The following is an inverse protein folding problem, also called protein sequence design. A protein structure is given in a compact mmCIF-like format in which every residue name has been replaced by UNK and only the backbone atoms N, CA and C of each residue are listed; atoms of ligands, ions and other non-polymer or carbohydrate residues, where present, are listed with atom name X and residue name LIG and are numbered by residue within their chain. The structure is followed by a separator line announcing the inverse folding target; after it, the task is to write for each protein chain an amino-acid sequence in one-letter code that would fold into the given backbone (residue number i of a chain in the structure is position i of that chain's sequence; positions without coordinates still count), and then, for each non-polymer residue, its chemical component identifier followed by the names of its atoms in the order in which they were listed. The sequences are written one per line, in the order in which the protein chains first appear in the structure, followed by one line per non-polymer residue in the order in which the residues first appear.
data_IF_738251902846
#
_entry.id   IF_738251902846
#
_cell.length_a   1.000
_cell.length_b   1.000
_cell.length_c   1.000
_cell.angle_alpha   90.00
_cell.angle_beta   90.00
_cell.angle_gamma   90.00
#
_symmetry.space_group_name_H-M   'P 1'
#
loop_
_entity.id
_entity.type
_entity.pdbx_description
1 polymer ?
#
# COMPACT_ATOMS: atom_id res chain seq x y z
N UNK A 1 1.52 -16.53 5.41
CA UNK A 1 1.98 -16.14 6.87
C UNK A 1 3.51 -15.17 6.73
N UNK A 2 3.03 -13.78 6.13
CA UNK A 2 4.26 -12.76 6.72
C UNK A 2 5.50 -13.32 7.63
N UNK A 3 6.01 -13.30 7.44
CA UNK A 3 7.42 -14.07 8.51
C UNK A 3 7.25 -13.04 10.06
N UNK A 4 6.67 -13.69 10.91
CA UNK A 4 5.73 -12.84 12.16
C UNK A 4 7.15 -12.19 13.16
N UNK A 5 8.85 -12.70 12.48
CA UNK A 5 10.01 -12.31 13.31
C UNK A 5 10.37 -11.12 12.51
N UNK A 6 10.18 -10.47 11.38
CA UNK A 6 10.57 -9.36 11.14
C UNK A 6 9.32 -7.90 11.51
N UNK A 7 8.31 -7.92 12.24
CA UNK A 7 7.62 -6.91 13.02
C UNK A 7 6.88 -6.29 11.27
N UNK A 8 6.74 -6.91 10.24
CA UNK A 8 5.98 -6.47 8.99
C UNK A 8 6.87 -5.91 8.22
N UNK A 9 8.13 -6.36 7.90
CA UNK A 9 8.86 -5.89 6.92
C UNK A 9 9.73 -5.25 8.02
N UNK A 10 9.90 -4.52 8.72
CA UNK A 10 10.60 -3.74 9.51
C UNK A 10 11.83 -3.94 10.20
N UNK A 11 12.39 -5.04 10.16
CA UNK A 11 13.43 -5.87 10.27
C UNK A 11 13.97 -6.07 9.14
N UNK A 12 13.28 -6.16 7.80
CA UNK A 12 13.74 -6.20 6.47
C UNK A 12 15.04 -4.94 5.92
N UNK A 13 15.80 -5.18 5.84
CA UNK A 13 16.72 -3.90 5.90
C UNK A 13 17.26 -4.05 4.20
N UNK A 14 17.13 -3.22 3.48
CA UNK A 14 17.04 -2.85 1.59
C UNK A 14 18.10 -2.03 2.05
N UNK A 15 18.10 -0.81 0.30
CA UNK A 15 18.25 0.02 -0.24
C UNK A 15 17.00 0.23 -0.98
N UNK A 16 16.47 1.41 -0.90
CA UNK A 16 15.54 2.23 -1.61
C UNK A 16 15.87 3.58 -1.75
N UNK A 17 15.44 4.03 -2.71
CA UNK A 17 15.52 5.49 -3.38
C UNK A 17 16.70 5.88 -3.13
N UNK A 18 18.03 5.27 -3.64
CA UNK A 18 19.49 5.49 -3.26
C UNK A 18 19.69 5.82 -1.53
N UNK A 19 19.32 5.23 -0.74
CA UNK A 19 19.33 5.07 1.21
C UNK A 19 19.18 3.75 1.42
N UNK A 20 19.50 3.71 2.70
CA UNK A 20 19.21 2.45 3.60
C UNK A 20 17.80 2.79 3.79
N UNK A 21 16.70 1.81 3.89
CA UNK A 21 15.84 1.64 4.43
C UNK A 21 15.14 -0.09 4.68
N UNK A 22 14.11 0.02 5.32
CA UNK A 22 13.47 -1.53 5.43
C UNK A 22 11.80 -1.23 4.85
N UNK A 23 11.87 -2.90 4.66
CA UNK A 23 10.60 -2.79 3.75
C UNK A 23 9.35 -2.34 4.20
N UNK A 24 9.24 -2.14 5.45
CA UNK A 24 7.66 -1.49 5.96
C UNK A 24 7.85 0.17 5.64
N UNK A 25 9.05 1.04 5.62
CA UNK A 25 8.73 1.95 5.41
C UNK A 25 9.06 2.51 3.76
N UNK A 26 9.32 1.58 3.02
CA UNK A 26 9.27 1.92 1.74
C UNK A 26 7.84 2.24 0.72
N UNK A 27 7.14 0.95 1.82
CA UNK A 27 5.53 0.35 1.62
C UNK A 27 4.55 1.68 2.40
N UNK A 28 4.82 2.02 3.27
CA UNK A 28 4.21 3.22 4.10
C UNK A 28 4.53 4.53 3.74
N UNK A 29 5.39 4.94 3.14
CA UNK A 29 6.11 6.56 1.96
C UNK A 29 7.01 6.15 1.18
N UNK A 30 7.86 5.00 1.03
CA UNK A 30 8.18 4.82 -0.18
C UNK A 30 7.95 5.42 -1.04
N UNK A 31 7.01 4.57 -1.64
CA UNK A 31 6.55 4.52 -2.98
C UNK A 31 5.79 5.63 -3.07
N UNK A 32 4.58 5.93 -2.28
CA UNK A 32 4.29 7.33 -2.46
C UNK A 32 4.93 8.43 -2.68
N UNK A 33 6.10 8.62 -2.01
CA UNK A 33 7.08 9.99 -2.31
C UNK A 33 7.63 9.88 -3.39
N UNK A 34 7.93 8.49 -4.10
CA UNK A 34 8.69 7.93 -5.41
C UNK A 34 7.47 8.65 -6.96
N UNK A 35 6.12 8.75 -6.13
CA UNK A 35 5.21 9.30 -6.96
C UNK A 35 5.78 10.77 -7.42
N UNK A 36 6.33 11.94 -6.54
CA UNK A 36 6.93 13.07 -6.60
C UNK A 36 5.33 13.68 -6.85
N UNK A 37 4.33 13.68 -6.86
CA UNK A 37 3.10 14.19 -7.33
C UNK A 37 2.44 14.74 -5.80
N UNK A 38 2.14 16.29 -5.30
CA UNK A 38 1.33 16.59 -4.64
C UNK A 38 0.10 16.02 -4.23
N UNK A 39 -0.79 16.03 -2.71
CA UNK A 39 -1.47 15.20 -2.04
C UNK A 39 -2.59 15.63 -2.91
N UNK A 40 -3.30 16.73 -3.47
CA UNK A 40 -4.37 17.20 -3.80
C UNK A 40 -4.25 16.67 -5.16
N UNK A 41 -2.92 16.52 -6.58
CA UNK A 41 -2.93 16.13 -7.74
C UNK A 41 -3.13 14.23 -7.90
N UNK A 42 -2.43 13.53 -6.24
CA UNK A 42 -2.91 12.30 -6.59
C UNK A 42 -3.60 11.91 -5.99
N UNK A 43 -4.44 12.79 -5.03
CA UNK A 43 -5.72 12.19 -4.29
C UNK A 43 -6.97 12.55 -5.79
N UNK A 44 -7.13 13.68 -6.38
CA UNK A 44 -7.70 13.87 -7.67
C UNK A 44 -7.31 12.64 -8.74
N UNK A 45 -6.47 11.92 -8.95
CA UNK A 45 -6.67 10.61 -9.40
C UNK A 45 -7.03 9.76 -8.97
N UNK A 46 -7.05 9.71 -7.73
CA UNK A 46 -7.44 8.24 -6.95
C UNK A 46 -8.94 8.24 -7.19
N UNK A 47 -9.47 9.02 -6.48
CA UNK A 47 -10.68 9.72 -6.41
C UNK A 47 -11.86 9.04 -8.14
N UNK A 48 -11.08 9.47 -9.25
CA UNK A 48 -11.52 9.16 -10.16
C UNK A 48 -11.39 7.93 -10.65
N UNK A 49 -11.19 7.29 -10.08
CA UNK A 49 -10.88 5.53 -10.15
C UNK A 49 -11.89 5.24 -10.06
N UNK A 50 -12.81 4.35 -10.55
CA UNK A 50 -13.88 3.41 -9.93
C UNK A 50 -13.97 2.31 -9.33
N UNK A 51 -14.10 2.47 -8.04
CA UNK A 51 -13.89 1.29 -7.36
C UNK A 51 -15.56 1.29 -6.72
N UNK A 52 -15.70 -0.27 -6.83
CA UNK A 52 -16.57 -1.15 -6.23
C UNK A 52 -16.49 -0.68 -4.77
N UNK A 53 -16.75 0.68 -3.65
CA UNK A 53 -16.79 0.42 -2.42
C UNK A 53 -17.58 -0.88 -1.51
N UNK A 54 -16.86 -1.31 -0.28
CA UNK A 54 -17.25 -2.38 0.50
C UNK A 54 -17.34 -1.96 1.93
N UNK A 55 -18.52 -2.26 2.21
CA UNK A 55 -18.57 -2.04 3.71
C UNK A 55 -17.20 -2.39 4.57
N UNK A 56 -16.38 -1.58 5.65
CA UNK A 56 -15.21 -2.21 6.49
C UNK A 56 -15.83 -3.43 7.00
N UNK A 57 -14.98 -4.20 6.59
CA UNK A 57 -14.51 -5.75 7.77
C UNK A 57 -13.14 -5.80 7.86
N UNK A 58 -12.70 -5.92 9.24
CA UNK A 58 -11.32 -5.86 9.56
C UNK A 58 -10.92 -7.58 9.18
N UNK A 59 -11.41 -8.31 9.34
CA UNK A 59 -10.61 -9.79 8.98
C UNK A 59 -10.93 -9.56 7.27
N UNK A 60 -11.95 -9.33 6.35
CA UNK A 60 -11.62 -9.11 4.86
C UNK A 60 -10.28 -8.07 4.65
N UNK A 61 -10.12 -7.33 4.98
CA UNK A 61 -8.94 -6.49 4.90
C UNK A 61 -7.64 -6.90 5.44
N UNK A 62 -7.81 -7.70 6.27
CA UNK A 62 -6.50 -8.69 6.48
C UNK A 62 -5.94 -9.58 5.52
N UNK A 63 -6.65 -10.34 5.24
CA UNK A 63 -7.19 -11.18 4.31
C UNK A 63 -6.33 -10.49 3.07
N UNK A 64 -7.43 -9.80 2.82
CA UNK A 64 -6.64 -8.69 1.18
C UNK A 64 -4.82 -8.34 1.31
N UNK A 65 -4.47 -7.94 2.67
CA UNK A 65 -3.31 -7.76 2.88
C UNK A 65 -2.46 -8.78 2.92
N UNK A 66 -2.88 -9.89 3.68
CA UNK A 66 -2.34 -10.96 3.01
C UNK A 66 -1.59 -11.85 2.55
N UNK A 67 -2.87 -11.32 1.16
CA UNK A 67 -2.71 -12.15 -0.13
C UNK A 67 -1.64 -11.03 -0.97
N UNK A 68 -1.78 -9.80 -0.39
CA UNK A 68 -0.57 -8.74 -1.35
C UNK A 68 0.66 -8.85 -0.70
N UNK A 69 0.96 -9.56 0.49
CA UNK A 69 2.62 -9.82 1.09
C UNK A 69 2.50 -10.52 0.61
N UNK A 70 1.65 -12.05 -0.13
CA UNK A 70 2.00 -13.13 -0.50
C UNK A 70 1.90 -13.13 -2.10
N UNK A 71 2.32 -12.16 -2.79
CA UNK A 71 2.38 -12.04 -4.33
C UNK A 71 3.84 -12.10 -4.28
N UNK A 72 4.33 -12.75 -5.15
CA UNK A 72 5.69 -13.16 -5.62
C UNK A 72 6.95 -11.56 -5.72
N UNK A 73 7.86 -11.26 -4.96
CA UNK A 73 8.42 -10.49 -5.20
C UNK A 73 8.33 -9.39 -4.14
N UNK A 74 7.04 -10.07 -3.63
CA UNK A 74 6.74 -8.52 -2.56
C UNK A 74 8.00 -7.76 -1.59
N UNK A 75 8.65 -9.44 -1.19
CA UNK A 75 10.07 -9.18 -0.43
C UNK A 75 11.35 -8.82 -1.51
N UNK A 76 12.05 -7.83 -2.12
CA UNK A 76 12.48 -8.09 -3.22
C UNK A 76 14.26 -8.71 -2.50
N UNK A 77 15.20 -8.51 -2.86
CA UNK A 77 16.43 -9.29 -2.85
C UNK A 77 16.87 -8.20 -1.21
N UNK A 78 17.69 -6.95 -2.11
CA UNK A 78 18.32 -6.03 -1.11
C UNK A 78 18.20 -4.35 -1.69
N UNK A 79 17.40 -4.62 -3.12
CA UNK A 79 17.04 -3.23 -3.75
C UNK A 79 16.08 -3.09 -4.02
N UNK A 80 15.39 -2.07 -4.13
CA UNK A 80 13.95 -1.65 -4.47
C UNK A 80 14.34 -0.46 -5.27
N UNK A 81 14.62 -1.72 -7.02
CA UNK A 81 14.99 -0.89 -7.93
C UNK A 81 13.31 -0.92 -9.02
N UNK A 82 13.61 -0.58 -10.00
CA UNK A 82 12.44 -0.09 -11.17
C UNK A 82 11.63 -1.00 -11.55
N UNK A 83 11.86 -2.26 -11.62
CA UNK A 83 10.70 -3.03 -11.95
C UNK A 83 9.63 -3.39 -10.31
N UNK A 84 10.96 -3.22 -9.31
CA UNK A 84 10.01 -3.67 -7.91
C UNK A 84 9.00 -2.56 -8.19
N UNK A 85 9.58 -1.29 -8.08
CA UNK A 85 8.22 0.21 -8.17
C UNK A 85 7.36 0.13 -9.20
N UNK A 86 7.69 -0.02 -10.52
CA UNK A 86 6.54 -0.17 -11.51
C UNK A 86 5.58 -1.26 -11.16
N UNK A 87 5.91 -2.38 -10.60
CA UNK A 87 4.80 -3.56 -10.17
C UNK A 87 4.05 -3.20 -8.90
N UNK A 88 4.48 -2.75 -7.87
CA UNK A 88 3.91 -2.23 -6.41
C UNK A 88 3.48 -0.75 -6.34
N UNK A 89 3.87 -0.01 -7.39
CA UNK A 89 3.26 1.16 -7.20
C UNK A 89 1.53 1.78 -7.75
N UNK A 90 0.64 0.37 -8.93
CA UNK A 90 -0.49 0.52 -8.66
C UNK A 90 -1.29 -0.13 -7.57
N UNK A 91 -0.48 -1.39 -6.69
CA UNK A 91 -1.01 -2.20 -5.63
C UNK A 91 -1.39 -1.39 -4.32
N UNK A 92 -0.40 -0.14 -4.39
CA UNK A 92 -0.58 0.70 -2.95
C UNK A 92 -1.56 1.42 -3.82
N UNK A 93 -1.24 2.25 -4.46
CA UNK A 93 -2.50 3.11 -5.49
C UNK A 93 -4.09 2.60 -4.94
N UNK A 94 -4.44 1.22 -5.41
CA UNK A 94 -5.52 0.34 -5.49
C UNK A 94 -5.78 0.43 -3.56
N UNK A 95 -4.51 0.16 -2.85
CA UNK A 95 -5.02 0.16 -1.70
C UNK A 95 -5.48 1.46 -0.95
N UNK A 96 -5.25 2.62 -1.51
CA UNK A 96 -5.03 3.51 -1.17
C UNK A 96 -6.58 4.32 -1.59
N UNK A 97 -6.95 3.52 -2.62
CA UNK A 97 -8.30 4.20 -3.09
C UNK A 97 -9.60 2.97 -2.39
N UNK A 98 -9.17 2.04 -2.43
CA UNK A 98 -10.13 0.99 -1.31
C UNK A 98 -10.36 1.52 0.18
N UNK A 99 -9.33 1.99 0.71
CA UNK A 99 -9.32 2.30 2.12
C UNK A 99 -10.04 3.39 1.96
N UNK A 100 -10.25 4.80 1.01
CA UNK A 100 -10.66 5.92 1.23
C UNK A 100 -12.43 5.45 1.06
N UNK A 101 -12.43 4.76 -0.27
CA UNK A 101 -14.02 4.40 -0.19
C UNK A 101 -14.74 3.54 0.78
N UNK A 102 -14.09 2.59 1.41
CA UNK A 102 -14.65 2.27 2.67
C UNK A 102 -14.92 2.83 3.93
N UNK A 103 -13.72 3.91 4.32
CA UNK A 103 -13.89 4.94 4.60
C UNK A 103 -15.32 5.85 5.01
N UNK A 104 -15.14 6.20 3.41
CA UNK A 104 -16.66 7.50 2.96
C UNK A 104 -17.90 6.43 3.40
N UNK A 105 -17.55 4.87 3.25
CA UNK A 105 -19.53 4.04 3.44
C UNK A 105 -19.48 3.92 5.34
N UNK A 106 -18.11 4.16 5.69
CA UNK A 106 -18.07 3.37 7.19
C UNK A 106 -18.88 5.34 7.94
N UNK A 107 -18.51 6.36 7.41
CA UNK A 107 -18.82 7.86 7.63
C UNK A 107 -20.12 8.28 7.78
N UNK A 108 -20.79 7.38 6.19
CA UNK A 108 -21.64 7.87 5.97
C UNK A 108 -22.74 6.40 6.72
N UNK A 109 -22.46 5.59 6.95
CA UNK A 109 -23.29 4.89 7.78
C UNK A 109 -23.30 5.38 9.50
N UNK A 110 -22.72 5.77 9.72
CA UNK A 110 -22.46 6.87 11.09
C UNK A 110 -23.43 7.98 11.19
N UNK A 111 -23.32 8.68 10.14
CA UNK A 111 -24.01 10.20 10.40
C UNK A 111 -25.16 10.39 9.51
N UNK A 112 -25.48 9.13 8.74
CA UNK A 112 -27.26 8.58 8.72
C UNK A 112 -27.67 8.30 9.84
#
# INVERSE_FOLDING_TARGET
AGYGDDRGGNNFQLQAFMRGSNLHAVWDSGLIKNLNEDVDTLTARLVATDVIGTSFNAVKVAEESCHIVATPGFYPDRLVDVPYIVKFTPVMEQQLTVAGARLAILLNQLLH
#
